data_IF_075746286420
#
_entry.id   IF_075746286420
#
_cell.length_a   1.000
_cell.length_b   1.000
_cell.length_c   1.000
_cell.angle_alpha   90.00
_cell.angle_beta   90.00
_cell.angle_gamma   90.00
#
_symmetry.space_group_name_H-M   'P 1'
#
loop_
_entity.id
_entity.type
_entity.pdbx_description
1 polymer ?
#
# COMPACT_ATOMS: atom_id res chain seq x y z
N UNK A 1 17.28 18.04 -7.01
CA UNK A 1 16.35 18.73 -8.61
C UNK A 1 14.94 18.09 -8.20
N UNK A 2 14.50 17.13 -8.18
CA UNK A 2 13.38 16.10 -7.87
C UNK A 2 12.88 16.99 -6.79
N UNK A 3 13.47 17.59 -5.71
CA UNK A 3 12.64 17.42 -4.73
C UNK A 3 11.96 19.89 -4.59
N UNK A 4 13.02 19.90 -5.59
CA UNK A 4 13.07 21.45 -6.10
C UNK A 4 11.70 21.40 -6.79
N UNK A 5 11.75 20.62 -8.20
CA UNK A 5 10.65 20.75 -8.59
C UNK A 5 8.53 20.10 -8.03
N UNK A 6 9.31 19.59 -7.23
CA UNK A 6 8.00 18.40 -7.02
C UNK A 6 7.44 18.99 -5.60
N UNK A 7 8.13 19.34 -5.35
CA UNK A 7 7.94 19.61 -3.30
C UNK A 7 8.76 18.34 -2.50
N UNK A 8 8.47 18.66 -1.01
CA UNK A 8 8.82 17.46 -0.30
C UNK A 8 8.22 16.16 -0.34
N UNK A 9 8.52 15.20 -0.06
CA UNK A 9 7.82 13.95 0.52
C UNK A 9 6.65 14.26 1.73
N UNK A 10 5.27 13.73 1.65
CA UNK A 10 5.20 12.56 0.18
C UNK A 10 4.33 13.33 -0.20
N UNK A 11 4.64 13.04 -1.80
CA UNK A 11 3.94 13.34 -3.18
C UNK A 11 2.46 12.98 -3.46
N UNK A 12 1.70 13.77 -4.14
CA UNK A 12 0.49 13.45 -3.91
C UNK A 12 0.14 12.33 -4.59
N UNK A 13 -0.69 11.09 -4.78
CA UNK A 13 -0.91 10.42 -5.24
C UNK A 13 -1.09 10.17 -6.90
N UNK A 14 -1.36 11.67 -7.23
CA UNK A 14 -1.35 12.21 -8.73
C UNK A 14 -0.20 12.06 -9.04
N UNK A 15 0.79 12.72 -8.50
CA UNK A 15 2.20 13.25 -9.22
C UNK A 15 2.99 11.18 -9.30
N UNK A 16 2.33 10.13 -8.16
CA UNK A 16 2.90 9.09 -8.58
C UNK A 16 2.17 8.61 -10.06
N UNK A 17 1.10 8.45 -9.69
CA UNK A 17 0.34 8.60 -10.96
C UNK A 17 0.70 8.25 -12.31
N UNK A 18 0.92 9.59 -12.57
CA UNK A 18 1.45 10.53 -13.52
C UNK A 18 3.06 9.63 -13.45
N UNK A 19 4.07 9.31 -12.82
CA UNK A 19 5.31 8.33 -12.55
C UNK A 19 5.14 7.42 -13.45
N UNK A 20 3.98 6.06 -13.04
CA UNK A 20 4.03 5.18 -13.28
C UNK A 20 3.09 5.08 -14.41
N UNK A 21 2.21 6.14 -14.96
CA UNK A 21 2.31 6.13 -16.50
C UNK A 21 3.29 6.01 -17.52
N UNK A 22 4.09 7.35 -16.93
CA UNK A 22 5.32 7.56 -17.89
C UNK A 22 6.22 6.19 -17.90
N UNK A 23 6.72 5.74 -16.77
CA UNK A 23 7.10 4.29 -17.05
C UNK A 23 6.71 3.15 -17.46
N UNK A 24 5.91 3.01 -17.56
CA UNK A 24 5.20 2.21 -18.70
C UNK A 24 4.86 2.74 -19.81
N UNK A 25 5.24 3.87 -20.61
CA UNK A 25 5.09 3.99 -21.94
C UNK A 25 6.35 4.77 -22.52
N UNK A 26 7.26 4.35 -21.22
CA UNK A 26 8.87 4.30 -21.85
C UNK A 26 9.27 2.69 -21.92
N UNK A 27 8.67 1.66 -21.56
CA UNK A 27 8.92 0.41 -22.11
C UNK A 27 9.28 -0.04 -20.31
N UNK A 28 9.09 0.34 -19.21
CA UNK A 28 9.28 -0.42 -18.20
C UNK A 28 9.05 -1.59 -18.19
N UNK A 29 9.63 -2.67 -17.73
CA UNK A 29 9.17 -4.01 -17.89
C UNK A 29 8.54 -4.64 -16.55
N UNK A 30 8.58 -3.68 -15.49
CA UNK A 30 8.16 -3.72 -14.26
C UNK A 30 8.22 -2.76 -13.14
N UNK A 31 7.56 -2.25 -12.46
CA UNK A 31 7.94 -1.36 -11.42
C UNK A 31 7.43 -1.80 -10.16
N UNK A 32 8.23 -1.72 -9.14
CA UNK A 32 8.61 -2.03 -7.92
C UNK A 32 7.78 -0.81 -7.31
N UNK A 33 7.19 -0.77 -6.07
CA UNK A 33 7.40 0.20 -5.24
C UNK A 33 7.66 -0.29 -3.73
N UNK A 34 8.87 -0.07 -3.18
CA UNK A 34 9.13 -0.10 -2.41
C UNK A 34 8.77 1.40 -1.17
N UNK A 35 7.03 1.28 -1.08
CA UNK A 35 6.49 2.24 -0.01
C UNK A 35 5.42 1.43 -0.30
N UNK A 36 4.80 1.21 1.18
CA UNK A 36 3.14 1.34 1.44
C UNK A 36 2.76 2.63 1.83
N UNK A 37 0.96 2.38 0.90
CA UNK A 37 0.13 3.80 1.31
C UNK A 37 -0.72 3.64 2.01
N UNK A 38 -0.39 2.99 3.25
CA UNK A 38 -1.24 2.26 4.18
C UNK A 38 -2.44 3.70 4.52
N UNK A 39 -2.26 4.68 4.81
CA UNK A 39 -3.61 5.34 4.98
C UNK A 39 -3.91 6.60 3.56
N UNK A 40 -4.93 6.80 3.29
CA UNK A 40 -5.50 7.62 2.19
C UNK A 40 -4.98 8.95 2.00
N UNK A 41 -4.70 9.38 1.05
CA UNK A 41 -3.75 10.24 0.48
C UNK A 41 -4.23 11.75 1.00
N UNK A 42 -3.38 12.71 2.01
CA UNK A 42 -3.38 13.52 2.46
C UNK A 42 -3.66 14.81 1.75
N UNK A 43 -3.02 15.01 0.36
CA UNK A 43 -3.36 15.77 -0.42
C UNK A 43 -4.71 15.62 -1.41
N UNK A 44 -5.69 14.33 -0.67
CA UNK A 44 -6.98 14.64 -1.69
C UNK A 44 -7.75 15.48 -0.98
N UNK A 45 -8.61 16.25 -1.67
CA UNK A 45 -10.00 17.23 -0.93
C UNK A 45 -10.97 16.52 -1.23
N UNK A 46 -11.03 15.05 -1.14
CA UNK A 46 -12.61 14.07 -1.41
C UNK A 46 -12.81 14.40 -0.22
N UNK A 47 -12.59 13.98 1.29
CA UNK A 47 -13.44 14.67 2.50
C UNK A 47 -14.67 15.95 2.14
N UNK A 48 -13.77 16.92 1.38
CA UNK A 48 -14.14 18.19 1.44
C UNK A 48 -15.63 18.30 0.55
N UNK A 49 -15.38 17.55 -0.76
CA UNK A 49 -16.18 17.58 -1.55
C UNK A 49 -17.31 16.25 -0.98
N UNK A 50 -17.04 15.03 -0.36
CA UNK A 50 -17.78 14.46 0.46
C UNK A 50 -18.74 15.49 1.49
N UNK A 51 -17.94 16.27 2.36
CA UNK A 51 -18.91 16.73 3.05
C UNK A 51 -19.86 17.61 2.13
N UNK A 52 -19.79 18.63 1.45
CA UNK A 52 -20.42 19.50 0.22
C UNK A 52 -21.59 18.24 -0.05
N UNK A 53 -21.39 17.50 -0.72
CA UNK A 53 -22.50 16.41 -1.16
C UNK A 53 -23.77 15.99 -0.08
N UNK A 54 -23.10 16.25 1.14
CA UNK A 54 -23.91 15.46 1.76
C UNK A 54 -24.74 16.54 2.60
N UNK A 55 -23.98 17.84 2.38
CA UNK A 55 -24.52 19.21 3.29
C UNK A 55 -25.80 19.28 1.60
N UNK A 56 -25.71 19.19 0.72
CA UNK A 56 -26.09 19.47 -0.49
C UNK A 56 -27.70 18.91 -0.44
N UNK A 57 -27.76 17.67 -0.02
CA UNK A 57 -28.41 17.04 -0.01
C UNK A 57 -29.07 16.56 1.34
N UNK A 58 -28.99 17.44 2.26
CA UNK A 58 -29.72 17.12 3.20
C UNK A 58 -30.37 18.73 3.19
N UNK A 59 -29.62 19.78 2.58
CA UNK A 59 -30.67 20.97 1.64
C UNK A 59 -31.72 20.80 0.28
N UNK A 60 -32.03 19.77 0.20
CA UNK A 60 -32.76 19.13 -0.83
C UNK A 60 -32.35 20.15 -1.93
N UNK A 61 -31.16 20.24 -2.46
CA UNK A 61 -30.68 20.64 -3.77
C UNK A 61 -30.36 19.94 -4.55
N UNK A 62 -31.27 19.34 -5.56
CA UNK A 62 -30.98 18.07 -6.94
C UNK A 62 -31.07 18.83 -8.40
N UNK A 63 -30.29 19.78 -8.07
CA UNK A 63 -30.06 20.89 -9.54
C UNK A 63 -28.96 19.63 -10.59
N UNK A 64 -29.46 19.45 -11.61
CA UNK A 64 -28.38 18.09 -12.57
C UNK A 64 -27.43 18.91 -12.59
N UNK A 65 -27.24 19.85 -12.89
CA UNK A 65 -25.87 20.68 -13.33
C UNK A 65 -25.07 20.50 -12.56
N UNK A 66 -25.75 21.11 -10.97
CA UNK A 66 -24.58 20.58 -9.64
C UNK A 66 -24.22 19.64 -9.58
N UNK A 67 -24.91 18.63 -9.52
CA UNK A 67 -24.70 17.44 -9.22
C UNK A 67 -23.65 16.86 -9.86
N UNK A 68 -23.89 17.22 -11.14
CA UNK A 68 -22.88 16.55 -12.50
C UNK A 68 -20.96 17.11 -11.96
N UNK A 69 -21.75 18.36 -12.06
CA UNK A 69 -20.19 19.70 -11.16
C UNK A 69 -19.54 19.08 -10.20
N UNK A 70 -20.34 18.27 -9.25
CA UNK A 70 -19.91 17.71 -7.78
C UNK A 70 -19.14 16.54 -8.24
N UNK A 71 -19.95 15.40 -8.95
CA UNK A 71 -19.49 14.23 -9.48
C UNK A 71 -18.15 14.38 -9.72
N UNK A 72 -17.83 15.13 -10.85
CA UNK A 72 -16.59 15.47 -11.52
C UNK A 72 -15.41 15.75 -10.53
N UNK A 73 -15.72 17.18 -10.23
CA UNK A 73 -15.14 17.35 -8.62
C UNK A 73 -14.58 16.43 -8.10
N UNK A 74 -15.69 15.56 -7.61
CA UNK A 74 -15.59 13.71 -6.07
C UNK A 74 -14.19 13.28 -7.57
N UNK A 75 -14.58 12.81 -8.46
CA UNK A 75 -13.84 12.00 -9.54
C UNK A 75 -12.01 12.70 -9.59
N UNK A 76 -12.31 13.69 -9.92
CA UNK A 76 -10.77 14.56 -9.98
C UNK A 76 -10.38 14.55 -8.18
N UNK A 77 -10.43 14.35 -6.94
CA UNK A 77 -9.78 14.87 -5.68
C UNK A 77 -9.86 13.28 -5.18
N UNK A 78 -10.53 12.03 -5.62
CA UNK A 78 -10.07 10.66 -5.32
C UNK A 78 -8.78 10.45 -6.12
N UNK A 79 -8.25 10.77 -5.48
CA UNK A 79 -6.03 11.21 -6.03
C UNK A 79 -6.08 9.12 -5.78
N UNK A 80 -6.76 8.76 -4.44
CA UNK A 80 -6.12 7.35 -4.77
C UNK A 80 -6.59 6.36 -5.54
N UNK A 81 -8.43 6.76 -5.85
CA UNK A 81 -8.19 5.89 -6.89
C UNK A 81 -7.87 6.18 -8.55
N UNK A 82 -7.33 7.32 -8.86
CA UNK A 82 -6.61 8.12 -9.67
C UNK A 82 -4.98 6.98 -9.96
N UNK A 83 -4.71 6.98 -8.41
CA UNK A 83 -3.11 6.20 -8.53
C UNK A 83 -4.16 4.61 -8.50
N UNK A 84 -4.72 3.73 -8.20
CA UNK A 84 -5.16 2.61 -8.89
C UNK A 84 -5.55 2.39 -10.27
N UNK A 85 -6.30 3.13 -10.53
CA UNK A 85 -6.47 3.05 -11.94
C UNK A 85 -5.06 3.02 -12.82
N UNK A 86 -4.14 3.66 -12.66
CA UNK A 86 -2.63 3.80 -13.35
C UNK A 86 -1.80 2.46 -13.18
N UNK A 87 -1.83 2.16 -11.63
CA UNK A 87 -1.39 0.61 -11.40
C UNK A 87 -1.74 -0.61 -12.17
N UNK A 88 -3.25 -0.26 -12.16
CA UNK A 88 -4.21 -1.22 -13.03
C UNK A 88 -3.92 -0.97 -14.54
N UNK A 89 -4.35 -0.08 -15.31
CA UNK A 89 -3.61 0.38 -16.37
C UNK A 89 -1.95 0.03 -16.71
N UNK A 90 -1.11 0.53 -16.08
CA UNK A 90 0.30 -0.46 -16.47
C UNK A 90 0.37 -1.90 -16.13
N UNK A 91 -0.22 -2.69 -15.32
CA UNK A 91 -0.35 -3.95 -15.54
C UNK A 91 1.06 -4.66 -15.34
N UNK A 92 2.07 -3.82 -14.86
CA UNK A 92 3.11 -4.66 -14.31
C UNK A 92 4.03 -3.81 -13.03
N UNK A 93 2.99 -3.36 -12.21
CA UNK A 93 3.15 -3.14 -11.18
C UNK A 93 3.05 -3.84 -9.77
N UNK A 94 4.08 -3.51 -9.11
CA UNK A 94 4.18 -4.09 -8.33
C UNK A 94 4.49 -3.99 -6.39
N UNK A 95 3.57 -3.99 -5.88
CA UNK A 95 3.21 -3.30 -4.82
C UNK A 95 3.78 -3.56 -3.39
N UNK A 96 4.86 -2.60 -2.54
CA UNK A 96 5.64 -3.18 -1.68
C UNK A 96 4.33 -2.85 -0.42
N UNK A 97 4.94 -3.55 0.69
CA UNK A 97 4.24 -3.86 1.66
C UNK A 97 5.24 -5.02 2.99
N UNK A 98 4.87 -3.80 4.23
CA UNK A 98 6.45 -4.38 5.29
C UNK A 98 5.60 -5.57 6.05
N UNK A 99 6.55 -6.48 7.01
CA UNK A 99 6.08 -7.16 7.99
C UNK A 99 6.67 -6.17 9.42
N UNK A 100 5.81 -6.16 10.16
CA UNK A 100 5.55 -5.91 11.86
C UNK A 100 6.61 -7.15 12.51
N UNK A 101 7.75 -6.88 12.98
CA UNK A 101 8.15 -8.16 14.06
C UNK A 101 8.01 -7.40 15.73
N UNK A 102 7.31 -8.52 16.81
CA UNK A 102 6.87 -8.06 18.06
C UNK A 102 8.47 -8.42 18.59
N UNK A 103 8.59 -7.23 19.18
CA UNK A 103 10.37 -6.96 20.03
C UNK A 103 9.83 -6.68 21.41
N UNK A 104 10.62 -7.17 22.56
CA UNK A 104 10.24 -6.90 24.05
C UNK A 104 10.41 -5.33 24.52
N UNK A 105 9.38 -4.62 24.64
CA UNK A 105 8.88 -3.76 25.03
C UNK A 105 8.53 -2.40 23.51
N UNK A 106 8.01 -3.30 22.40
CA UNK A 106 7.17 -2.75 21.26
C UNK A 106 5.51 -2.56 21.41
N UNK A 107 5.44 -3.00 22.96
CA UNK A 107 3.74 -2.48 23.28
C UNK A 107 3.09 -1.03 22.53
N UNK A 108 3.86 -0.14 22.81
CA UNK A 108 3.09 1.06 22.57
C UNK A 108 3.36 1.37 21.09
N UNK A 109 4.21 1.08 20.35
CA UNK A 109 4.47 1.12 18.99
C UNK A 109 3.73 0.55 18.22
N UNK A 110 2.82 -0.93 18.69
CA UNK A 110 2.28 -1.62 17.81
C UNK A 110 0.27 -1.81 17.87
N UNK A 111 0.63 -1.01 19.41
CA UNK A 111 -0.94 -0.35 19.83
C UNK A 111 -1.65 -0.53 18.56
N UNK A 112 -1.24 0.43 17.77
CA UNK A 112 -2.46 0.94 16.38
C UNK A 112 -2.92 -0.62 15.61
N UNK A 113 -2.40 -1.67 16.12
CA UNK A 113 -2.64 -3.18 15.50
C UNK A 113 -3.19 -3.81 16.26
N UNK A 114 -4.72 -3.54 15.54
CA UNK A 114 -5.54 -3.95 16.27
C UNK A 114 -5.68 -5.39 15.55
N UNK A 115 -6.47 -6.67 16.20
CA UNK A 115 -6.53 -8.01 15.74
C UNK A 115 -7.35 -8.00 14.20
N UNK A 116 -8.32 -6.88 13.74
CA UNK A 116 -9.54 -6.60 13.09
C UNK A 116 -8.16 -5.82 11.48
N UNK A 117 -7.43 -5.25 12.25
CA UNK A 117 -6.17 -4.28 11.25
C UNK A 117 -5.32 -4.85 10.92
N UNK A 118 -5.08 -6.31 11.82
CA UNK A 118 -3.63 -7.33 11.40
C UNK A 118 -4.98 -8.42 10.45
N UNK A 119 -6.07 -9.06 10.17
CA UNK A 119 -6.54 -9.41 9.78
C UNK A 119 -6.92 -8.74 8.21
N UNK A 120 -7.59 -7.96 8.69
CA UNK A 120 -7.81 -6.57 6.98
C UNK A 120 -6.35 -6.95 6.16
N UNK A 121 -5.24 -6.33 6.33
CA UNK A 121 -4.03 -6.39 6.21
C UNK A 121 -3.37 -7.65 5.66
N UNK A 122 -3.50 -9.00 6.32
CA UNK A 122 -3.46 -10.02 5.88
C UNK A 122 -4.02 -10.45 5.13
N UNK A 123 -5.93 -9.98 4.60
CA UNK A 123 -6.13 -10.22 2.90
C UNK A 123 -5.39 -9.50 2.17
N UNK A 124 -5.03 -8.20 2.15
CA UNK A 124 -4.73 -7.44 1.31
C UNK A 124 -3.37 -7.68 0.52
N UNK A 125 -2.46 -8.88 1.11
CA UNK A 125 -1.24 -9.30 0.67
C UNK A 125 -1.79 -10.78 0.70
N UNK A 126 -2.78 -11.53 0.15
CA UNK A 126 -2.61 -12.61 -0.02
C UNK A 126 -2.43 -13.31 -1.73
N UNK A 127 -2.06 -12.46 -1.92
CA UNK A 127 -1.41 -12.42 -3.53
C UNK A 127 -0.47 -12.85 -3.46
N UNK A 128 0.61 -12.54 -2.41
CA UNK A 128 2.05 -12.69 -2.34
C UNK A 128 2.58 -14.02 -1.67
N UNK A 129 1.31 -14.19 -0.74
CA UNK A 129 1.64 -16.00 -0.09
C UNK A 129 2.31 -17.18 -1.24
N UNK A 130 3.29 -17.48 -0.67
CA UNK A 130 3.73 -19.14 -1.27
C UNK A 130 2.85 -19.92 -0.81
N UNK A 131 2.29 -20.51 -2.09
CA UNK A 131 1.53 -21.57 -2.09
C UNK A 131 2.03 -23.44 -1.44
N UNK A 132 3.50 -23.64 -1.68
CA UNK A 132 3.79 -23.92 -1.18
C UNK A 132 5.53 -24.08 -0.71
N UNK A 133 6.02 -24.11 0.11
CA UNK A 133 7.33 -23.89 0.92
C UNK A 133 8.31 -25.43 1.01
N UNK A 134 8.78 -25.90 0.21
CA UNK A 134 9.53 -27.14 0.01
C UNK A 134 10.82 -27.16 1.10
N UNK A 135 10.95 -28.08 2.26
CA UNK A 135 12.06 -27.50 2.77
C UNK A 135 12.85 -29.37 3.03
N UNK A 136 13.83 -29.02 2.18
CA UNK A 136 14.97 -30.62 1.96
C UNK A 136 15.55 -31.13 3.25
N UNK A 137 15.33 -30.11 4.33
CA UNK A 137 15.75 -30.57 6.10
C UNK A 137 14.25 -30.94 6.81
N UNK A 138 13.19 -31.52 6.21
CA UNK A 138 12.51 -31.73 6.86
C UNK A 138 11.35 -30.49 7.24
N UNK A 139 10.93 -30.23 8.37
CA UNK A 139 10.73 -29.07 8.96
C UNK A 139 11.32 -28.11 8.40
N UNK A 140 10.84 -26.83 8.15
CA UNK A 140 11.55 -25.45 7.60
C UNK A 140 12.17 -25.29 9.32
N UNK A 141 13.06 -25.09 9.33
CA UNK A 141 14.47 -24.62 10.36
C UNK A 141 14.02 -23.45 10.82
N UNK A 142 12.95 -23.50 11.66
CA UNK A 142 12.16 -21.82 12.65
C UNK A 142 13.34 -21.25 13.11
N UNK A 143 14.16 -22.00 13.52
CA UNK A 143 15.50 -21.04 14.11
C UNK A 143 16.01 -19.76 13.48
N UNK A 144 15.50 -19.88 12.11
CA UNK A 144 16.52 -19.19 11.05
C UNK A 144 15.41 -18.31 10.19
N UNK A 145 14.26 -18.82 10.38
CA UNK A 145 13.04 -17.99 9.32
C UNK A 145 12.36 -17.00 10.26
N UNK A 146 12.27 -15.99 9.76
CA UNK A 146 11.21 -14.36 10.76
C UNK A 146 10.25 -15.18 11.01
N UNK A 147 9.70 -14.71 12.27
CA UNK A 147 8.53 -14.74 12.29
C UNK A 147 7.67 -13.46 12.34
N UNK A 148 6.82 -12.76 11.64
CA UNK A 148 6.37 -11.85 11.56
C UNK A 148 4.78 -11.49 12.74
N UNK A 149 4.56 -10.40 13.15
CA UNK A 149 3.87 -10.28 14.51
C UNK A 149 2.41 -9.65 13.35
N UNK A 150 2.84 -9.13 12.54
CA UNK A 150 1.55 -8.20 11.89
C UNK A 150 1.99 -7.94 10.19
N UNK A 151 1.37 -7.70 9.30
CA UNK A 151 1.62 -7.18 8.05
C UNK A 151 0.78 -5.52 7.73
N UNK A 152 1.81 -4.41 7.88
CA UNK A 152 1.53 -3.56 7.26
C UNK A 152 1.11 -3.30 5.71
N UNK A 153 0.10 -2.95 5.34
CA UNK A 153 -0.74 -3.19 3.70
C UNK A 153 -1.48 -1.62 3.34
N UNK A 154 -1.22 -1.73 1.95
CA UNK A 154 -1.54 -0.18 1.04
C UNK A 154 -3.56 -0.78 1.40
N UNK A 155 -3.63 0.56 1.21
CA UNK A 155 -5.21 0.66 1.27
C UNK A 155 -6.12 0.12 0.44
N UNK A 156 -7.11 -0.63 0.61
CA UNK A 156 -7.84 -1.43 -0.28
C UNK A 156 -8.20 -1.00 -1.51
N UNK A 157 -8.36 0.04 -2.09
CA UNK A 157 -8.10 0.40 -3.54
C UNK A 157 -6.73 0.40 -4.47
N UNK A 158 -6.20 0.67 -3.22
CA UNK A 158 -4.50 -0.18 -4.48
C UNK A 158 -3.68 -1.41 -4.28
N UNK A 159 -4.17 -2.04 -3.08
CA UNK A 159 -4.05 -3.52 -3.21
C UNK A 159 -5.07 -4.42 -4.06
N UNK A 160 -5.88 -3.73 -4.07
CA UNK A 160 -6.53 -4.40 -5.48
C UNK A 160 -6.46 -4.23 -6.85
N UNK A 161 -5.60 -2.95 -6.77
CA UNK A 161 -5.65 -2.64 -8.11
C UNK A 161 -3.94 -2.93 -8.51
N UNK A 162 -2.94 -3.50 -7.54
CA UNK A 162 -1.96 -4.29 -8.14
C UNK A 162 -1.88 -5.93 -8.16
N UNK A 163 -1.58 -6.03 -9.21
CA UNK A 163 -1.56 -7.45 -9.58
C UNK A 163 -0.54 -8.57 -8.48
N UNK A 164 0.52 -7.98 -8.31
CA UNK A 164 1.40 -8.22 -7.10
C UNK A 164 1.69 -7.46 -6.13
N UNK A 165 2.55 -8.44 -5.32
CA UNK A 165 2.70 -7.33 -3.85
C UNK A 165 4.05 -8.31 -3.69
N UNK A 166 4.60 -7.56 -2.83
CA UNK A 166 5.90 -8.19 -2.17
C UNK A 166 6.39 -7.10 -0.92
N UNK A 167 6.90 -7.77 0.30
CA UNK A 167 7.49 -7.58 0.94
C UNK A 167 8.94 -6.77 1.18
N UNK A 168 9.41 -5.88 1.43
CA UNK A 168 10.57 -5.08 1.68
C UNK A 168 11.22 -4.75 2.65
N UNK A 169 10.73 -5.52 3.84
CA UNK A 169 11.69 -6.00 5.13
C UNK A 169 13.24 -5.86 4.63
N UNK A 170 13.97 -5.10 5.50
CA UNK A 170 15.02 -5.77 5.88
C UNK A 170 15.54 -5.64 7.36
N UNK A 171 16.42 -6.50 7.40
CA UNK A 171 17.06 -7.13 8.48
C UNK A 171 18.01 -6.94 9.25
N UNK A 172 18.40 -6.13 9.46
CA UNK A 172 20.03 -5.28 9.65
C UNK A 172 20.85 -5.98 10.50
N UNK A 173 21.50 -6.69 10.90
CA UNK A 173 22.57 -6.92 11.68
C UNK A 173 22.90 -6.21 13.01
N UNK A 174 23.36 -6.74 14.31
CA UNK A 174 23.91 -5.90 15.38
C UNK A 174 24.39 -4.42 15.13
N UNK A 175 25.32 -4.40 13.66
CA UNK A 175 25.99 -3.25 13.96
C UNK A 175 25.29 -2.15 12.34
N UNK A 176 24.08 -2.39 12.51
CA UNK A 176 23.33 -1.50 11.87
C UNK A 176 23.65 -2.14 10.08
N UNK A 177 24.22 -2.79 9.44
CA UNK A 177 24.54 -3.10 8.47
C UNK A 177 23.65 -4.23 7.63
N UNK A 178 23.28 -4.30 6.36
CA UNK A 178 21.79 -5.13 5.75
C UNK A 178 23.01 -6.12 4.87
N UNK A 179 23.98 -7.07 5.27
CA UNK A 179 24.20 -8.15 5.01
C UNK A 179 23.41 -9.67 4.39
N UNK A 180 22.17 -9.66 4.04
CA UNK A 180 21.08 -10.64 4.04
C UNK A 180 19.84 -10.51 4.12
N UNK A 181 18.80 -10.79 3.36
CA UNK A 181 17.51 -10.38 3.36
C UNK A 181 16.77 -11.58 3.09
N UNK A 182 15.85 -11.68 3.70
CA UNK A 182 14.60 -12.74 4.09
C UNK A 182 14.07 -13.18 2.64
N UNK A 183 14.60 -14.10 2.11
CA UNK A 183 13.40 -14.65 1.21
C UNK A 183 12.12 -15.24 1.33
N UNK A 184 11.91 -15.50 2.74
CA UNK A 184 10.85 -15.98 3.24
C UNK A 184 10.19 -15.51 4.79
N UNK A 185 9.33 -15.21 5.01
CA UNK A 185 9.19 -14.91 6.31
C UNK A 185 7.57 -15.30 6.42
N UNK A 186 7.89 -16.10 7.70
CA UNK A 186 6.13 -16.88 8.88
C UNK A 186 5.24 -15.51 9.10
N UNK A 187 4.37 -15.71 8.53
CA UNK A 187 3.08 -15.55 9.58
C UNK A 187 2.10 -16.06 9.64
N UNK A 188 1.11 -15.90 11.01
CA UNK A 188 0.21 -17.08 10.76
C UNK A 188 -0.31 -18.44 10.44
N UNK A 189 1.27 -18.84 10.55
CA UNK A 189 0.90 -20.34 10.13
C UNK A 189 1.55 -20.53 8.61
N UNK A 190 1.54 -19.44 7.76
CA UNK A 190 1.46 -19.10 6.26
C UNK A 190 3.02 -18.62 5.88
N UNK A 191 3.64 -18.50 4.49
CA UNK A 191 4.78 -18.23 4.16
C UNK A 191 4.94 -17.26 3.09
#
# INVERSE_FOLDING_TARGET
KSLSELGRWPWPRTTIAQLVRKLKKNGAKAVGFDIVFSEPDINSNLKTIDALWAEMKKSGISQPGVIELLRRKRAGADTDAILAASIKEAGNVTLGYFFHFARKGSDKELAHLTEQRIAQNARRIENSRYPMVNSTAGKPNDAYMPHAFAPEANIPVLSAAGRNSGYFNALPDSDGSNRWSPLVIAFQNNY
#
